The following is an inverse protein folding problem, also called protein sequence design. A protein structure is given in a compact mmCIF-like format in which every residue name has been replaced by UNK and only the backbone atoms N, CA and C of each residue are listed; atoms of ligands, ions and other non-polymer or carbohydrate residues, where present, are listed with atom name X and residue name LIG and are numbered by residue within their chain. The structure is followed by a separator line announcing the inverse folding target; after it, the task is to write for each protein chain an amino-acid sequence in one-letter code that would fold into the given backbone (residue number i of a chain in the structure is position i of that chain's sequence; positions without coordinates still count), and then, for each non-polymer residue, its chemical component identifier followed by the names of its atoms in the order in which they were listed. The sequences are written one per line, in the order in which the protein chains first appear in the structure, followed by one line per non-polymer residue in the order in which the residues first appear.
data_IF_809734257543
#
_entry.id   IF_809734257543
#
_cell.length_a   1.000
_cell.length_b   1.000
_cell.length_c   1.000
_cell.angle_alpha   90.00
_cell.angle_beta   90.00
_cell.angle_gamma   90.00
#
_symmetry.space_group_name_H-M   'P 1'
#
loop_
_entity.id
_entity.type
_entity.pdbx_description
1 polymer ?
#
# COMPACT_ATOMS: atom_id res chain seq x y z
N UNK A 1 30.31 31.81 -53.37
CA UNK A 1 29.17 31.75 -52.94
C UNK A 1 28.20 30.51 -53.04
N UNK A 2 29.11 29.45 -53.95
CA UNK A 2 28.24 27.97 -54.12
C UNK A 2 27.85 27.60 -52.28
N UNK A 3 28.88 27.13 -51.90
CA UNK A 3 28.69 26.52 -50.43
C UNK A 3 27.67 26.98 -49.68
N UNK A 4 27.21 28.64 -49.86
CA UNK A 4 26.82 28.78 -48.42
C UNK A 4 24.65 28.44 -48.89
N UNK A 5 24.30 27.72 -50.11
CA UNK A 5 23.34 27.49 -50.54
C UNK A 5 22.82 26.12 -50.06
N UNK A 6 23.80 25.14 -50.21
CA UNK A 6 24.07 24.16 -49.73
C UNK A 6 23.84 23.96 -48.33
N UNK A 7 24.36 24.28 -47.66
CA UNK A 7 24.31 24.57 -45.98
C UNK A 7 22.66 25.46 -45.60
N UNK A 8 22.14 26.42 -46.56
CA UNK A 8 20.80 26.64 -46.01
C UNK A 8 20.03 25.60 -46.67
N UNK A 9 19.80 24.56 -47.51
CA UNK A 9 19.65 23.43 -48.00
C UNK A 9 19.03 22.44 -46.92
N UNK A 10 20.48 22.05 -46.35
CA UNK A 10 20.46 21.13 -45.36
C UNK A 10 19.80 21.48 -43.91
N UNK A 11 20.06 23.00 -43.39
CA UNK A 11 19.14 23.35 -42.68
C UNK A 11 17.94 23.48 -42.55
N UNK A 12 17.40 23.92 -43.87
CA UNK A 12 15.70 23.58 -44.02
C UNK A 12 15.14 22.21 -44.15
N UNK A 13 16.30 21.42 -44.32
CA UNK A 13 15.30 19.75 -44.60
C UNK A 13 15.67 19.58 -43.31
N UNK A 14 16.30 19.94 -41.76
CA UNK A 14 15.93 19.60 -40.43
C UNK A 14 14.71 19.81 -40.02
N UNK A 15 14.58 21.17 -40.96
CA UNK A 15 13.57 21.74 -40.22
C UNK A 15 12.20 21.52 -40.16
N UNK A 16 12.03 20.83 -41.64
CA UNK A 16 10.98 20.31 -41.84
C UNK A 16 10.72 18.79 -41.64
N UNK A 17 11.54 18.29 -41.32
CA UNK A 17 11.78 17.00 -40.77
C UNK A 17 11.35 17.08 -39.12
N UNK A 18 11.49 18.20 -38.66
CA UNK A 18 11.54 18.57 -37.45
C UNK A 18 10.21 18.60 -37.10
N UNK A 19 9.40 19.66 -38.27
CA UNK A 19 8.07 20.15 -38.09
C UNK A 19 7.29 19.26 -37.94
N UNK A 20 7.29 18.11 -38.80
CA UNK A 20 6.39 17.08 -39.26
C UNK A 20 6.54 16.06 -38.78
N UNK A 21 5.81 16.07 -37.01
CA UNK A 21 5.74 15.45 -35.73
C UNK A 21 5.82 14.05 -35.76
N UNK A 22 6.78 13.72 -36.19
CA UNK A 22 6.93 11.81 -36.59
C UNK A 22 7.94 11.28 -35.96
N UNK A 23 8.15 11.86 -34.74
CA UNK A 23 9.09 11.94 -33.34
C UNK A 23 7.92 10.72 -33.14
N UNK A 24 8.13 9.21 -33.47
CA UNK A 24 7.36 8.62 -32.45
C UNK A 24 8.02 8.69 -31.21
N UNK A 25 7.36 9.59 -30.47
CA UNK A 25 6.95 9.11 -29.53
C UNK A 25 6.24 8.31 -29.23
N UNK A 26 6.62 6.47 -29.22
CA UNK A 26 6.37 5.42 -29.00
C UNK A 26 6.54 5.80 -27.42
N UNK A 27 5.00 6.00 -27.53
CA UNK A 27 4.97 6.08 -26.09
C UNK A 27 5.25 4.98 -25.20
N UNK A 28 6.62 4.80 -24.45
CA UNK A 28 6.48 3.85 -23.57
C UNK A 28 5.08 4.11 -22.80
N UNK A 29 4.11 4.02 -23.28
CA UNK A 29 2.99 3.45 -22.36
C UNK A 29 3.67 2.32 -21.40
N UNK A 30 3.62 2.95 -20.23
CA UNK A 30 4.16 2.16 -19.68
C UNK A 30 3.20 1.47 -19.03
N UNK A 31 3.00 0.66 -19.90
CA UNK A 31 1.94 -0.61 -19.72
C UNK A 31 2.65 -1.57 -18.80
N UNK A 32 2.87 -1.23 -17.74
CA UNK A 32 1.63 -2.34 -16.41
C UNK A 32 0.90 -2.46 -17.31
N UNK A 33 0.50 -3.61 -17.96
CA UNK A 33 -0.51 -3.80 -18.14
C UNK A 33 -1.46 -3.91 -17.83
N UNK A 34 -3.32 -3.51 -18.17
CA UNK A 34 -4.26 -3.44 -16.78
C UNK A 34 -4.10 -4.37 -16.47
N UNK A 35 -4.12 -5.38 -16.51
CA UNK A 35 -3.05 -6.61 -15.67
C UNK A 35 -2.14 -7.04 -14.85
N UNK A 36 -0.91 -5.99 -15.21
CA UNK A 36 -0.52 -5.97 -13.86
C UNK A 36 -0.93 -4.88 -12.78
N UNK A 37 -1.77 -3.66 -13.49
CA UNK A 37 -2.80 -3.16 -12.34
C UNK A 37 -3.87 -3.69 -11.97
N UNK A 38 -4.12 -4.17 -12.50
CA UNK A 38 -5.33 -5.03 -11.47
C UNK A 38 -5.14 -6.09 -10.93
N UNK A 39 -3.84 -7.02 -11.08
CA UNK A 39 -2.92 -8.08 -10.20
C UNK A 39 -2.60 -6.68 -8.80
N UNK A 40 -1.74 -5.77 -9.16
CA UNK A 40 -1.21 -5.18 -8.36
C UNK A 40 -2.43 -4.74 -7.55
N UNK A 41 -3.18 -4.14 -8.32
CA UNK A 41 -4.41 -3.72 -6.67
C UNK A 41 -5.33 -4.27 -6.40
N UNK A 42 -5.08 -5.94 -6.59
CA UNK A 42 -5.75 -7.05 -5.88
C UNK A 42 -4.87 -7.66 -4.88
N UNK A 43 -3.34 -7.20 -5.40
CA UNK A 43 -2.33 -7.39 -4.52
C UNK A 43 -2.20 -6.35 -3.10
N UNK A 44 -2.90 -5.43 -3.12
CA UNK A 44 -2.81 -4.61 -2.57
C UNK A 44 -3.96 -4.30 -1.80
N UNK A 45 -4.83 -4.89 -1.69
CA UNK A 45 -6.55 -4.78 -1.10
C UNK A 45 -6.41 -5.64 -0.35
N UNK A 46 -6.60 -4.67 1.05
CA UNK A 46 -6.69 -5.40 2.59
C UNK A 46 -8.16 -6.71 1.82
N UNK A 47 -7.87 -7.66 2.64
CA UNK A 47 -9.07 -8.68 2.70
C UNK A 47 -10.89 -7.69 3.11
N UNK A 48 -10.20 -7.30 4.56
CA UNK A 48 -10.98 -6.47 5.39
C UNK A 48 -11.00 -4.97 5.59
N UNK A 49 -11.68 -4.19 5.95
CA UNK A 49 -11.62 -2.59 6.53
C UNK A 49 -11.13 -2.35 7.31
N UNK A 50 -10.44 -1.27 7.53
CA UNK A 50 -9.85 -0.80 8.76
C UNK A 50 -10.97 -0.65 10.02
N UNK A 51 -12.16 -0.74 10.00
CA UNK A 51 -13.21 -0.98 11.14
C UNK A 51 -13.32 -1.93 11.27
N UNK A 52 -13.32 -3.39 9.98
CA UNK A 52 -13.46 -4.55 10.66
C UNK A 52 -12.56 -4.98 11.58
N UNK A 53 -10.85 -4.58 11.01
CA UNK A 53 -9.44 -4.95 11.67
C UNK A 53 -9.67 -4.79 12.98
N UNK A 54 -10.55 -3.17 13.21
CA UNK A 54 -10.43 -2.75 14.45
C UNK A 54 -11.60 -3.55 15.80
N UNK A 55 -12.35 -3.68 14.78
CA UNK A 55 -13.76 -4.63 15.55
C UNK A 55 -13.70 -6.30 15.95
N UNK A 56 -12.18 -6.65 15.25
CA UNK A 56 -11.69 -7.64 15.59
C UNK A 56 -10.98 -7.85 16.77
N UNK A 57 -10.06 -6.67 16.55
CA UNK A 57 -9.12 -6.87 18.13
C UNK A 57 -10.12 -5.94 19.13
N UNK A 58 -11.11 -5.29 19.36
CA UNK A 58 -12.44 -5.21 20.32
C UNK A 58 -13.13 -6.16 20.67
N UNK A 59 -13.31 -7.53 20.11
CA UNK A 59 -14.01 -8.30 20.21
C UNK A 59 -12.60 -9.35 20.93
N UNK A 60 -11.31 -9.22 19.98
CA UNK A 60 -10.29 -9.82 21.07
C UNK A 60 -10.21 -9.78 22.79
N UNK A 61 -10.11 -8.45 22.93
CA UNK A 61 -9.50 -7.68 23.85
C UNK A 61 -10.96 -8.13 24.90
N UNK A 62 -12.14 -7.84 24.77
CA UNK A 62 -12.95 -8.20 25.35
C UNK A 62 -13.33 -9.83 25.71
N UNK A 63 -12.83 -10.58 24.78
CA UNK A 63 -12.63 -12.28 25.67
C UNK A 63 -11.26 -12.48 26.28
N UNK A 64 -10.11 -11.02 26.11
CA UNK A 64 -9.10 -11.99 26.93
C UNK A 64 -8.66 -11.04 27.80
N UNK A 65 -9.22 -10.37 28.31
CA UNK A 65 -9.35 -8.99 28.91
C UNK A 65 -9.86 -8.90 30.08
N UNK A 66 -9.98 -9.15 31.30
CA UNK A 66 -10.92 -9.42 32.35
C UNK A 66 -11.26 -7.61 32.68
N UNK A 67 -10.43 -6.71 32.21
CA UNK A 67 -10.65 -5.18 32.60
C UNK A 67 -11.20 -4.37 31.20
N UNK A 68 -11.76 -5.43 30.02
CA UNK A 68 -11.78 -4.93 29.04
C UNK A 68 -12.97 -3.33 28.96
N UNK A 69 -14.33 -4.00 29.35
CA UNK A 69 -15.17 -3.01 29.77
C UNK A 69 -15.11 -1.51 30.25
N UNK A 70 -13.87 -1.83 30.78
CA UNK A 70 -13.55 -0.46 31.33
C UNK A 70 -12.33 0.44 30.86
N UNK A 71 -11.80 -0.95 30.08
CA UNK A 71 -10.66 -0.34 29.14
C UNK A 71 -11.26 0.60 27.67
N UNK A 72 -11.90 -0.37 27.11
CA UNK A 72 -12.88 -0.16 25.64
C UNK A 72 -13.60 1.43 25.66
N UNK A 73 -14.29 2.08 26.64
CA UNK A 73 -14.87 3.17 26.44
C UNK A 73 -14.43 4.23 26.50
N UNK A 74 -13.03 3.73 26.89
CA UNK A 74 -12.33 5.20 27.51
C UNK A 74 -11.11 5.66 27.03
N UNK A 75 -10.96 4.70 25.84
CA UNK A 75 -9.58 5.17 25.20
C UNK A 75 -10.68 6.11 23.38
N UNK A 76 -9.67 6.94 22.85
CA UNK A 76 -9.70 7.62 21.04
C UNK A 76 -9.79 6.17 20.50
N UNK A 77 -10.47 6.17 19.82
CA UNK A 77 -10.52 5.06 18.25
C UNK A 77 -9.08 4.41 18.46
N UNK A 78 -8.90 3.15 18.40
CA UNK A 78 -8.23 2.53 17.20
C UNK A 78 -6.90 3.08 16.40
N UNK A 79 -5.92 3.54 15.95
CA UNK A 79 -5.75 3.46 14.52
C UNK A 79 -5.60 1.69 13.89
N UNK A 80 -5.48 1.56 13.06
CA UNK A 80 -5.40 0.00 11.91
C UNK A 80 -4.86 0.25 10.73
N UNK A 81 -3.75 -0.14 10.37
CA UNK A 81 -2.90 0.09 9.31
C UNK A 81 -2.49 -1.47 8.79
N UNK A 82 -2.51 -1.89 7.75
CA UNK A 82 -2.62 -2.83 6.93
C UNK A 82 -1.27 -2.90 6.04
N UNK A 83 -0.59 -4.29 6.40
CA UNK A 83 0.75 -4.49 5.99
C UNK A 83 0.87 -5.66 5.08
N UNK A 84 0.61 -5.33 3.78
CA UNK A 84 1.41 -6.71 2.52
C UNK A 84 2.65 -7.57 2.89
N UNK A 85 3.82 -7.00 4.55
CA UNK A 85 4.77 -7.75 4.58
C UNK A 85 4.69 -7.88 5.82
N UNK A 86 4.84 -8.72 7.07
CA UNK A 86 5.02 -8.08 8.66
C UNK A 86 6.35 -8.30 8.79
N UNK A 87 6.37 -7.13 10.10
CA UNK A 87 7.14 -6.00 10.14
C UNK A 87 8.47 -6.92 10.58
N UNK A 88 8.24 -7.90 11.56
CA UNK A 88 9.15 -8.91 12.40
C UNK A 88 8.81 -10.17 12.03
N UNK A 89 9.86 -11.08 11.91
CA UNK A 89 9.84 -12.46 12.15
C UNK A 89 9.48 -13.19 13.74
N UNK A 90 8.39 -13.19 13.68
CA UNK A 90 8.52 -13.34 15.28
C UNK A 90 8.25 -15.23 15.81
N UNK A 91 8.67 -15.89 14.79
CA UNK A 91 8.64 -17.45 14.60
C UNK A 91 6.99 -18.15 14.46
N UNK A 92 6.21 -17.17 14.31
CA UNK A 92 4.99 -17.99 13.83
C UNK A 92 4.69 -18.38 12.54
N UNK A 93 4.55 -19.41 12.38
CA UNK A 93 3.75 -19.59 10.66
C UNK A 93 3.34 -18.69 10.22
N UNK A 94 3.57 -17.55 9.87
CA UNK A 94 2.44 -16.62 9.51
C UNK A 94 2.29 -16.43 7.82
N UNK A 95 0.66 -15.56 7.98
CA UNK A 95 0.46 -15.54 6.68
C UNK A 95 0.76 -13.75 6.26
N UNK A 96 0.93 -13.61 4.82
CA UNK A 96 1.56 -12.42 4.13
C UNK A 96 1.00 -10.86 4.48
N UNK A 97 -0.16 -11.07 5.12
CA UNK A 97 -0.78 -10.08 5.05
C UNK A 97 -1.33 -9.78 6.47
N UNK A 98 -1.18 -8.60 7.23
CA UNK A 98 -1.79 -8.16 8.82
C UNK A 98 -2.14 -6.76 8.97
N UNK A 99 -2.80 -6.36 9.85
CA UNK A 99 -3.58 -5.37 10.31
C UNK A 99 -2.06 -5.00 11.72
N UNK A 100 -1.74 -3.94 11.97
CA UNK A 100 -1.61 -3.80 12.95
C UNK A 100 -2.74 -2.67 13.57
N UNK A 101 -3.35 -3.12 14.60
CA UNK A 101 -3.98 -2.07 15.48
C UNK A 101 -3.45 -1.44 16.60
N UNK A 102 -3.29 -0.17 16.75
CA UNK A 102 -2.48 0.90 17.82
C UNK A 102 -3.36 1.05 18.99
N UNK A 103 -3.35 1.05 20.40
CA UNK A 103 -4.03 2.10 20.66
C UNK A 103 -3.10 3.72 20.93
N UNK A 104 -3.39 4.33 20.31
CA UNK A 104 -2.52 5.83 20.27
C UNK A 104 -2.71 6.51 21.74
N UNK A 105 -3.48 6.05 23.04
CA UNK A 105 -2.78 6.50 24.28
C UNK A 105 -1.62 5.87 24.97
N UNK A 106 -1.86 4.25 25.00
CA UNK A 106 -0.72 3.53 26.05
C UNK A 106 0.06 3.29 24.82
N UNK A 107 -0.18 2.68 23.36
CA UNK A 107 1.15 2.67 21.99
C UNK A 107 0.84 0.88 22.59
N UNK A 108 0.17 0.45 23.54
CA UNK A 108 -0.49 -0.99 23.39
C UNK A 108 -0.86 -1.05 22.03
N UNK A 109 -0.63 -2.50 21.09
CA UNK A 109 -0.58 -3.18 19.72
C UNK A 109 -1.14 -4.46 19.37
N UNK A 110 -1.83 -4.76 19.00
CA UNK A 110 -2.34 -6.02 18.22
C UNK A 110 -1.73 -6.39 16.74
N UNK A 111 -1.40 -7.18 16.22
CA UNK A 111 -1.16 -8.09 15.45
C UNK A 111 -2.69 -8.70 14.66
N UNK A 112 -3.11 -8.24 13.82
CA UNK A 112 -4.40 -9.40 12.86
C UNK A 112 -3.72 -10.00 12.01
N UNK A 113 -3.93 -11.00 11.51
CA UNK A 113 -3.37 -11.71 10.14
C UNK A 113 -4.79 -12.16 9.70
N UNK A 114 -4.86 -11.96 7.92
CA UNK A 114 -5.77 -12.07 7.34
C UNK A 114 -6.51 -13.32 6.95
N UNK A 115 -4.99 -14.06 6.81
CA UNK A 115 -5.38 -15.28 6.24
C UNK A 115 -6.29 -16.30 7.40
N UNK A 116 -6.26 -15.90 8.42
CA UNK A 116 -6.20 -17.11 9.94
C UNK A 116 -7.36 -16.42 11.06
N UNK A 117 -7.51 -15.36 10.84
CA UNK A 117 -7.91 -14.27 11.36
C UNK A 117 -7.11 -14.64 12.89
N UNK A 118 -6.11 -14.55 12.80
CA UNK A 118 -5.31 -14.59 14.33
C UNK A 118 -4.69 -13.38 14.92
N UNK A 119 -5.16 -13.48 16.04
CA UNK A 119 -4.76 -11.76 17.17
C UNK A 119 -3.73 -12.37 17.92
N UNK A 120 -2.71 -11.57 17.84
CA UNK A 120 -1.15 -11.67 18.52
C UNK A 120 -0.81 -10.27 19.56
N UNK A 121 -1.15 -10.35 20.88
CA UNK A 121 -0.69 -9.39 21.51
C UNK A 121 0.62 -9.29 21.52
N UNK A 122 1.22 -8.10 20.91
CA UNK A 122 2.59 -8.12 20.93
C UNK A 122 3.05 -6.72 21.94
N UNK A 123 2.25 -6.23 22.05
CA UNK A 123 2.15 -5.07 23.75
C UNK A 123 0.86 -4.84 24.54
N UNK A 124 0.19 -5.62 24.96
CA UNK A 124 -0.61 -5.41 25.87
C UNK A 124 -0.63 -5.05 27.06
N UNK A 125 -1.65 -3.59 27.60
CA UNK A 125 -2.02 -2.92 28.74
C UNK A 125 -3.14 -3.59 29.60
N UNK A 126 -3.39 -4.77 29.36
CA UNK A 126 -4.77 -5.46 29.39
C UNK A 126 -4.47 -6.51 30.40
#
# INVERSE_FOLDING_TARGET
MRNWIIVSVVAIAILVIGSRGLVPFTDKQSSLSDERRTATAMDYTPKYTRQQAINFVEVHIRETCAAADAYLPNRPRFEAKWMRAPRTDDHHERGIREWTVTDPMTGAYWRLYEDDLTIVDVIGDC
#
